data_IF_073179456979
#
_entry.id   IF_073179456979
#
_cell.length_a   1.000
_cell.length_b   1.000
_cell.length_c   1.000
_cell.angle_alpha   90.00
_cell.angle_beta   90.00
_cell.angle_gamma   90.00
#
_symmetry.space_group_name_H-M   'P 1'
#
loop_
_entity.id
_entity.type
_entity.pdbx_description
1 polymer ?
#
# COMPACT_ATOMS: atom_id res chain seq x y z
N UNK A 1 1.17 -42.62 43.85
CA UNK A 1 0.77 -40.53 43.69
C UNK A 1 1.26 -40.16 42.60
N UNK A 2 2.70 -40.74 42.27
CA UNK A 2 3.86 -40.20 41.60
C UNK A 2 2.93 -40.59 39.61
N UNK A 3 2.66 -41.30 39.75
CA UNK A 3 2.46 -41.60 38.18
C UNK A 3 1.25 -40.84 37.65
N UNK A 4 0.45 -40.92 38.55
CA UNK A 4 -0.56 -39.78 38.10
C UNK A 4 -0.49 -38.78 37.96
N UNK A 5 0.40 -37.88 38.78
CA UNK A 5 1.06 -36.36 38.48
C UNK A 5 1.50 -36.50 37.37
N UNK A 6 3.11 -37.27 36.79
CA UNK A 6 3.70 -37.34 35.90
C UNK A 6 2.97 -37.63 34.47
N UNK A 7 1.63 -38.63 34.53
CA UNK A 7 1.07 -38.52 33.21
C UNK A 7 0.44 -36.92 33.05
N UNK A 8 -0.54 -36.44 34.11
CA UNK A 8 -0.48 -34.73 33.96
C UNK A 8 -0.08 -33.58 33.73
N UNK A 9 1.21 -33.85 34.48
CA UNK A 9 2.55 -32.87 33.42
C UNK A 9 3.08 -33.30 32.24
N UNK A 10 2.82 -34.59 31.88
CA UNK A 10 3.18 -34.40 30.55
C UNK A 10 1.34 -34.24 29.53
N UNK A 11 0.77 -34.59 29.77
CA UNK A 11 -0.75 -33.88 29.26
C UNK A 11 -0.42 -32.55 29.49
N UNK A 12 0.01 -31.70 29.96
CA UNK A 12 0.25 -30.09 30.52
C UNK A 12 0.94 -29.29 29.43
N UNK A 13 2.36 -30.24 29.23
CA UNK A 13 3.54 -29.78 28.40
C UNK A 13 2.94 -30.12 26.70
N UNK A 14 2.28 -31.27 26.58
CA UNK A 14 1.64 -31.29 25.14
C UNK A 14 0.32 -30.70 24.42
N UNK A 15 -0.19 -30.27 25.56
CA UNK A 15 -1.32 -28.85 25.34
C UNK A 15 -0.48 -27.94 25.26
N UNK A 16 0.44 -27.51 25.82
CA UNK A 16 1.29 -25.95 26.00
C UNK A 16 2.17 -26.12 24.72
N UNK A 17 2.73 -27.12 24.20
CA UNK A 17 3.20 -27.44 22.88
C UNK A 17 2.58 -27.11 21.42
N UNK A 18 1.05 -27.64 22.34
CA UNK A 18 -0.10 -27.41 20.95
C UNK A 18 0.05 -26.32 20.79
N UNK A 19 -0.38 -25.03 21.63
CA UNK A 19 -0.88 -23.85 21.29
C UNK A 19 0.18 -22.62 21.19
N UNK A 20 1.77 -23.42 20.91
CA UNK A 20 2.36 -22.26 20.63
C UNK A 20 2.43 -22.54 18.63
N UNK A 21 1.67 -23.44 18.61
CA UNK A 21 2.01 -23.80 17.42
C UNK A 21 0.88 -23.09 16.76
N UNK A 22 -0.04 -22.37 17.27
CA UNK A 22 -0.67 -21.59 16.31
C UNK A 22 -1.10 -20.42 16.44
N UNK A 23 -0.32 -19.66 16.50
CA UNK A 23 0.58 -18.51 15.81
C UNK A 23 0.95 -18.43 14.43
N UNK A 24 -0.34 -18.40 13.84
CA UNK A 24 -0.20 -17.47 12.35
C UNK A 24 0.49 -16.29 12.78
N UNK A 25 1.64 -16.37 11.75
CA UNK A 25 2.92 -15.23 11.93
C UNK A 25 2.01 -14.14 10.95
N UNK A 26 0.72 -13.43 11.12
CA UNK A 26 0.44 -11.97 10.31
C UNK A 26 1.61 -11.69 9.82
N UNK A 27 1.85 -11.62 8.73
CA UNK A 27 3.18 -11.04 8.18
C UNK A 27 3.24 -9.95 8.66
N UNK A 28 4.91 -9.70 8.80
CA UNK A 28 5.04 -8.31 10.10
C UNK A 28 4.54 -6.92 9.15
N UNK A 29 3.95 -6.34 9.50
CA UNK A 29 3.71 -5.05 9.20
C UNK A 29 4.30 -4.36 9.59
N UNK A 30 5.18 -2.95 8.64
CA UNK A 30 4.96 -3.23 7.04
C UNK A 30 4.92 -3.66 6.44
N UNK A 31 4.51 -4.38 5.30
CA UNK A 31 5.08 -5.04 3.99
C UNK A 31 6.15 -4.07 3.45
N UNK A 32 7.89 -5.30 2.69
CA UNK A 32 7.93 -4.52 2.28
C UNK A 32 8.02 -4.00 0.79
N UNK A 33 8.60 -2.96 0.22
CA UNK A 33 8.34 -2.75 -1.09
C UNK A 33 8.35 -3.41 -1.99
N UNK A 34 8.50 -5.49 -1.60
CA UNK A 34 8.59 -5.87 -3.10
C UNK A 34 7.71 -6.75 -2.86
N UNK A 35 7.11 -6.55 -1.71
CA UNK A 35 6.29 -7.18 -1.15
C UNK A 35 4.96 -7.60 -1.96
N UNK A 36 4.56 -8.83 -3.17
CA UNK A 36 3.48 -9.21 -4.11
C UNK A 36 2.16 -8.05 -3.87
N UNK A 37 2.22 -8.12 -2.07
CA UNK A 37 0.66 -6.74 -2.41
C UNK A 37 1.13 -5.50 -2.76
N UNK A 38 1.50 -5.14 -2.28
CA UNK A 38 2.57 -3.69 -2.54
C UNK A 38 2.85 -3.70 -4.24
N UNK A 39 3.16 -4.56 -4.73
CA UNK A 39 3.87 -4.63 -6.05
C UNK A 39 2.36 -4.69 -6.96
N UNK A 40 1.76 -5.13 -6.57
CA UNK A 40 0.34 -5.06 -7.60
C UNK A 40 -0.83 -3.95 -7.07
N UNK A 41 -0.16 -3.71 -6.14
CA UNK A 41 -1.07 -2.04 -6.05
C UNK A 41 -0.43 -0.87 -6.78
N UNK A 42 0.82 -1.24 -6.86
CA UNK A 42 1.49 -0.45 -8.40
C UNK A 42 1.30 -0.48 -8.99
N UNK A 43 1.19 -1.61 -9.46
CA UNK A 43 0.87 -1.82 -11.19
C UNK A 43 -0.49 -1.37 -11.42
N UNK A 44 -1.65 -1.21 -9.84
CA UNK A 44 -3.15 -0.76 -10.70
C UNK A 44 -2.78 0.57 -10.36
N UNK A 45 -2.11 1.09 -9.56
CA UNK A 45 -1.69 3.68 -9.56
C UNK A 45 -1.27 3.14 -11.20
N UNK A 46 -0.51 2.07 -11.50
CA UNK A 46 0.27 2.51 -13.02
C UNK A 46 -0.90 2.63 -14.11
N UNK A 47 -1.76 1.48 -14.15
CA UNK A 47 -2.35 1.94 -15.13
C UNK A 47 -3.60 2.53 -14.93
N UNK A 48 -3.88 3.74 -13.43
CA UNK A 48 -4.48 4.84 -13.32
C UNK A 48 -3.77 5.99 -13.84
N UNK A 49 -2.55 6.12 -14.62
CA UNK A 49 -2.26 6.97 -14.68
C UNK A 49 -2.95 7.46 -16.12
N UNK A 50 -2.74 8.57 -16.86
CA UNK A 50 -3.36 8.96 -18.09
C UNK A 50 -2.13 10.11 -18.54
N UNK A 51 -2.21 10.45 -19.66
CA UNK A 51 -1.86 11.36 -20.42
C UNK A 51 -1.03 12.48 -19.70
N UNK A 52 -1.79 13.29 -19.45
CA UNK A 52 -1.62 14.65 -18.53
C UNK A 52 -0.71 14.33 -17.28
N UNK A 53 -0.58 13.08 -17.23
CA UNK A 53 0.53 12.52 -16.20
C UNK A 53 -0.16 12.77 -14.67
N UNK A 54 -1.45 12.55 -14.44
CA UNK A 54 -2.09 12.70 -13.57
C UNK A 54 -2.87 11.30 -13.51
N UNK A 55 -3.64 10.92 -12.36
CA UNK A 55 -4.57 9.79 -11.35
C UNK A 55 -5.62 9.97 -11.68
N UNK A 56 -6.81 9.14 -12.53
CA UNK A 56 -8.06 8.77 -12.06
C UNK A 56 -8.59 7.40 -12.18
N UNK A 57 -9.22 6.63 -12.01
CA UNK A 57 -9.69 5.73 -11.60
C UNK A 57 -10.45 5.18 -13.17
N UNK A 58 -10.74 3.90 -13.65
CA UNK A 58 -10.91 4.15 -15.11
C UNK A 58 -12.38 4.55 -15.21
N UNK A 59 -12.14 5.12 -16.44
CA UNK A 59 -13.09 5.92 -16.70
C UNK A 59 -13.64 7.17 -16.73
N UNK A 60 -13.21 7.51 -15.43
CA UNK A 60 -12.94 8.87 -15.32
C UNK A 60 -11.72 9.97 -15.98
N UNK A 61 -11.99 11.17 -15.08
CA UNK A 61 -11.19 12.48 -15.96
C UNK A 61 -10.39 12.24 -14.63
N UNK A 62 -8.65 12.50 -14.66
CA UNK A 62 -7.93 13.01 -13.88
C UNK A 62 -8.28 13.85 -12.41
N UNK A 63 -7.86 13.76 -11.57
CA UNK A 63 -8.16 14.35 -10.42
C UNK A 63 -7.03 14.51 -9.19
N UNK A 64 -6.73 15.90 -9.16
CA UNK A 64 -5.71 16.36 -8.38
C UNK A 64 -5.67 15.36 -6.88
N UNK A 65 -6.61 15.65 -6.30
CA UNK A 65 -6.10 14.43 -5.06
C UNK A 65 -6.09 13.11 -5.07
N UNK A 66 -6.61 12.53 -6.33
CA UNK A 66 -6.13 11.10 -6.40
C UNK A 66 -4.65 10.87 -6.37
N UNK A 67 -4.76 12.07 -7.69
CA UNK A 67 -2.75 12.02 -7.75
C UNK A 67 -1.89 12.52 -6.80
N UNK A 68 -2.25 12.98 -5.81
CA UNK A 68 -1.71 13.01 -4.64
C UNK A 68 -1.42 11.98 -4.20
N UNK A 69 -2.64 11.47 -3.95
CA UNK A 69 -2.45 9.95 -3.09
C UNK A 69 -1.77 9.07 -4.00
N UNK A 70 -1.86 9.27 -5.07
CA UNK A 70 -1.13 8.14 -5.83
C UNK A 70 0.49 8.36 -6.16
N UNK A 71 0.60 9.65 -6.34
CA UNK A 71 2.23 10.17 -5.46
C UNK A 71 2.89 10.05 -4.48
N UNK A 72 2.13 9.82 -3.49
CA UNK A 72 2.21 9.47 -1.74
C UNK A 72 2.43 7.99 -1.98
N UNK A 73 1.66 7.27 -2.57
CA UNK A 73 2.05 5.65 -2.23
C UNK A 73 3.20 5.31 -3.03
N UNK A 74 3.28 6.23 -4.43
CA UNK A 74 4.86 5.81 -5.59
C UNK A 74 6.04 6.20 -4.42
N UNK A 75 6.13 7.43 -3.93
CA UNK A 75 7.08 8.06 -3.03
C UNK A 75 7.79 6.58 -1.83
N UNK A 76 6.04 6.63 -1.13
CA UNK A 76 6.05 5.48 0.22
C UNK A 76 6.75 3.93 -0.30
N UNK A 77 6.46 3.28 -1.64
CA UNK A 77 6.83 2.23 -2.02
C UNK A 77 8.93 2.60 -2.66
N UNK A 78 9.45 3.88 -2.29
CA UNK A 78 10.71 4.01 -2.65
C UNK A 78 11.05 4.38 -4.26
N UNK A 79 9.70 4.49 -4.96
CA UNK A 79 9.62 5.17 -6.51
C UNK A 79 10.20 6.21 -6.66
N UNK A 80 10.58 7.03 -7.52
CA UNK A 80 10.51 8.05 -8.27
C UNK A 80 9.23 8.67 -8.95
N UNK A 81 8.33 9.28 -8.58
CA UNK A 81 7.49 9.94 -9.47
C UNK A 81 7.86 10.52 -11.04
N UNK A 82 8.79 11.08 -11.31
CA UNK A 82 9.50 11.70 -12.04
C UNK A 82 9.37 10.24 -12.98
N UNK A 83 9.87 9.45 -12.93
CA UNK A 83 10.01 8.26 -13.50
C UNK A 83 8.49 7.59 -13.89
N UNK A 84 7.73 8.06 -13.32
CA UNK A 84 6.16 7.61 -13.74
C UNK A 84 5.42 8.21 -14.41
N UNK A 85 5.25 7.85 -16.06
CA UNK A 85 5.38 8.40 -17.33
C UNK A 85 4.47 7.75 -18.38
N UNK A 86 3.75 8.27 -18.82
CA UNK A 86 2.67 8.22 -19.59
C UNK A 86 2.94 9.01 -21.05
N UNK A 87 3.51 8.05 -22.03
CA UNK A 87 3.68 9.22 -23.28
C UNK A 87 4.47 10.53 -22.82
N UNK A 88 5.42 10.64 -22.40
CA UNK A 88 6.83 11.27 -21.74
C UNK A 88 6.10 12.24 -20.59
N UNK A 89 4.97 12.40 -20.11
CA UNK A 89 4.32 13.37 -19.24
C UNK A 89 4.62 12.40 -17.81
N UNK A 90 5.33 12.90 -17.08
CA UNK A 90 5.48 12.42 -16.03
C UNK A 90 4.55 12.55 -14.59
N UNK A 91 3.85 12.01 -13.37
CA UNK A 91 3.11 12.23 -12.52
C UNK A 91 3.68 13.52 -11.77
N UNK A 92 4.58 14.01 -12.17
CA UNK A 92 5.32 15.24 -11.19
C UNK A 92 4.92 16.82 -12.61
N UNK A 93 4.81 16.21 -14.03
CA UNK A 93 4.57 17.11 -14.72
C UNK A 93 3.17 17.58 -14.32
N UNK A 94 2.28 16.48 -14.45
CA UNK A 94 0.67 16.79 -13.86
C UNK A 94 0.45 18.40 -13.46
N UNK A 95 1.09 18.95 -12.08
CA UNK A 95 1.23 20.06 -11.52
C UNK A 95 1.57 21.18 -12.01
N UNK A 96 2.76 21.37 -12.76
CA UNK A 96 3.08 22.33 -13.65
C UNK A 96 1.46 22.78 -14.42
N UNK A 97 0.43 21.85 -14.86
CA UNK A 97 -0.10 22.08 -16.03
C UNK A 97 -1.75 22.30 -14.97
N UNK A 98 -1.51 22.23 -13.77
CA UNK A 98 -3.10 22.17 -12.73
C UNK A 98 -2.41 23.44 -11.86
N UNK A 99 -2.71 24.92 -12.20
CA UNK A 99 -2.75 25.78 -10.93
C UNK A 99 -3.44 25.67 -10.29
N UNK A 100 -4.82 25.35 -9.76
CA UNK A 100 -5.74 24.92 -8.53
C UNK A 100 -5.28 23.59 -7.64
N UNK A 101 -4.54 22.81 -8.39
CA UNK A 101 -3.59 21.73 -7.71
C UNK A 101 -2.59 21.92 -6.85
N UNK A 102 -1.79 22.96 -6.95
CA UNK A 102 -0.45 23.72 -6.36
C UNK A 102 -0.91 24.60 -4.95
N UNK A 103 -2.23 24.70 -5.04
CA UNK A 103 -2.49 25.66 -3.41
C UNK A 103 -3.84 25.25 -2.89
N UNK A 104 -3.71 23.95 -2.45
CA UNK A 104 -5.08 23.63 -2.13
C UNK A 104 -5.28 24.03 -1.13
N UNK A 105 -6.50 24.20 -0.40
CA UNK A 105 -7.04 24.50 1.14
C UNK A 105 -7.03 23.23 1.71
N UNK A 106 -7.55 22.17 1.32
CA UNK A 106 -7.09 21.17 1.80
C UNK A 106 -7.73 20.03 0.36
N UNK A 107 -6.87 18.49 0.86
CA UNK A 107 -7.18 17.07 -0.35
C UNK A 107 -8.72 16.53 -0.41
N UNK A 108 -9.51 16.95 0.38
CA UNK A 108 -11.13 17.15 0.30
C UNK A 108 -11.13 17.81 -0.65
N UNK A 109 -10.87 18.67 -0.62
CA UNK A 109 -12.03 19.89 -1.84
C UNK A 109 -11.10 19.51 -3.16
N UNK A 110 -10.59 18.89 -3.51
CA UNK A 110 -9.84 18.56 -4.62
C UNK A 110 -10.56 17.22 -5.27
N UNK A 111 -10.73 16.36 -4.65
CA UNK A 111 -12.04 15.34 -4.84
C UNK A 111 -13.52 15.61 -5.55
N UNK A 112 -13.86 16.46 -5.86
CA UNK A 112 -15.29 16.97 -6.51
C UNK A 112 -15.46 16.50 -7.84
#
# INVERSE_FOLDING_TARGET
>A
MEERAMKRIGSILLILLFSIATCSAAAAYPYGTDDPAVQSGLDYIRSCQHDDGGFAEAGRSTNPGTSWFAVMAIVAAGEDPHNWRVNGTSAIDYWRTVQDATNPEGTAELGR
#
